data_IF_486220904056
#
_entry.id   IF_486220904056
#
_cell.length_a   1.000
_cell.length_b   1.000
_cell.length_c   1.000
_cell.angle_alpha   90.00
_cell.angle_beta   90.00
_cell.angle_gamma   90.00
#
_symmetry.space_group_name_H-M   'P 1'
#
loop_
_entity.id
_entity.type
_entity.pdbx_description
1 polymer ?
#
# COMPACT_ATOMS: atom_id res chain seq x y z
N UNK A 1 -4.55 18.38 13.21
CA UNK A 1 -6.17 17.68 12.60
C UNK A 1 -5.66 17.64 11.02
N UNK A 2 -5.49 18.74 10.47
CA UNK A 2 -5.34 18.20 8.82
C UNK A 2 -4.33 17.12 8.20
N UNK A 3 -2.91 17.47 9.05
CA UNK A 3 -2.01 16.38 8.86
C UNK A 3 -2.11 14.90 8.52
N UNK A 4 -3.69 14.80 9.92
CA UNK A 4 -3.39 13.25 10.50
C UNK A 4 -4.58 12.78 9.37
N UNK A 5 -5.54 13.80 9.01
CA UNK A 5 -6.44 13.73 7.36
C UNK A 5 -5.80 12.99 6.29
N UNK A 6 -4.77 13.93 5.93
CA UNK A 6 -4.16 14.00 5.34
C UNK A 6 -3.36 12.83 4.93
N UNK A 7 -2.45 12.10 6.18
CA UNK A 7 -1.95 11.08 6.45
C UNK A 7 -2.99 9.47 5.93
N UNK A 8 -3.53 9.52 6.77
CA UNK A 8 -4.87 8.76 6.56
C UNK A 8 -5.38 8.57 5.58
N UNK A 9 -5.69 9.93 4.68
CA UNK A 9 -6.13 9.43 3.35
C UNK A 9 -4.82 8.95 2.53
N UNK A 10 -3.41 9.34 2.32
CA UNK A 10 -2.40 8.26 1.71
C UNK A 10 -2.52 6.79 2.25
N UNK A 11 -2.71 6.53 3.37
CA UNK A 11 -2.56 5.73 3.55
C UNK A 11 -3.41 4.74 3.45
N UNK A 12 -4.44 5.00 3.21
CA UNK A 12 -5.65 4.09 2.77
C UNK A 12 -5.43 3.68 1.04
N UNK A 13 -5.55 5.16 0.76
CA UNK A 13 -4.75 5.01 -1.21
C UNK A 13 -4.17 4.00 -1.49
N UNK A 14 -2.72 3.99 -0.66
CA UNK A 14 -1.53 3.38 -0.88
C UNK A 14 -2.13 1.91 -0.52
N UNK A 15 -2.76 1.60 0.46
CA UNK A 15 -3.62 0.23 1.10
C UNK A 15 -4.46 -0.32 0.10
N UNK A 16 -5.13 0.63 -0.71
CA UNK A 16 -6.08 -0.07 -1.64
C UNK A 16 -5.35 -0.22 -2.91
N UNK A 17 -4.85 0.52 -3.65
CA UNK A 17 -3.97 0.53 -4.82
C UNK A 17 -3.09 -0.64 -4.53
N UNK A 18 -2.63 -1.10 -3.56
CA UNK A 18 -1.45 -2.09 -2.93
C UNK A 18 -2.62 -3.77 -3.54
N UNK A 19 -3.64 -3.67 -2.49
CA UNK A 19 -4.99 -4.24 -2.74
C UNK A 19 -5.16 -4.86 -3.88
N UNK A 20 -5.84 -4.14 -5.11
CA UNK A 20 -6.13 -4.28 -6.37
C UNK A 20 -4.88 -4.71 -7.19
N UNK A 21 -3.94 -4.40 -6.75
CA UNK A 21 -2.78 -5.32 -7.76
C UNK A 21 -2.53 -6.46 -7.39
N UNK A 22 -2.47 -6.63 -5.74
CA UNK A 22 -2.61 -8.38 -5.81
C UNK A 22 -4.31 -9.07 -6.21
N UNK A 23 -4.77 -8.39 -5.86
CA UNK A 23 -6.02 -9.05 -5.96
C UNK A 23 -6.22 -9.38 -7.38
N UNK A 24 -6.00 -8.12 -8.97
CA UNK A 24 -5.33 -8.51 -9.78
C UNK A 24 -4.81 -9.56 -10.49
N UNK A 25 -3.71 -9.49 -9.54
CA UNK A 25 -2.66 -10.51 -9.62
C UNK A 25 -3.25 -12.02 -9.34
N UNK A 26 -4.10 -12.32 -8.59
CA UNK A 26 -4.43 -13.31 -7.95
C UNK A 26 -5.63 -14.00 -9.01
N UNK A 27 -6.65 -13.30 -9.37
CA UNK A 27 -7.54 -13.86 -10.37
C UNK A 27 -7.27 -13.92 -11.65
N UNK A 28 -5.72 -13.78 -12.10
CA UNK A 28 -5.13 -15.05 -12.66
C UNK A 28 -5.30 -16.28 -12.53
N UNK A 29 -5.54 -17.58 -12.69
CA UNK A 29 -5.06 -18.88 -12.12
C UNK A 29 -3.81 -19.60 -12.63
N UNK A 30 -2.83 -18.43 -12.69
CA UNK A 30 -1.30 -18.83 -13.51
C UNK A 30 -1.04 -19.66 -11.69
N UNK A 31 -0.57 -20.47 -11.81
CA UNK A 31 -0.23 -21.51 -10.81
C UNK A 31 1.52 -22.00 -11.49
N UNK A 32 2.10 -21.60 -10.01
CA UNK A 32 3.42 -21.84 -10.63
C UNK A 32 3.64 -22.93 -9.81
N UNK A 33 4.49 -24.17 -10.14
CA UNK A 33 3.95 -25.57 -9.70
C UNK A 33 3.31 -25.78 -8.69
N UNK A 34 1.61 -25.53 -8.87
CA UNK A 34 0.31 -26.18 -8.41
C UNK A 34 0.64 -25.25 -6.84
N UNK A 35 1.21 -24.17 -6.73
CA UNK A 35 0.54 -23.11 -5.77
C UNK A 35 0.24 -21.60 -6.32
N UNK A 36 -0.65 -21.25 -5.94
CA UNK A 36 -1.23 -19.88 -6.25
C UNK A 36 -0.14 -18.86 -5.09
N UNK A 37 0.71 -17.94 -5.91
CA UNK A 37 2.36 -16.98 -5.66
C UNK A 37 1.53 -15.69 -6.58
N UNK A 38 0.88 -14.74 -5.77
CA UNK A 38 0.63 -13.22 -5.80
C UNK A 38 1.53 -13.11 -6.77
N UNK A 39 2.81 -13.04 -5.73
CA UNK A 39 4.24 -12.05 -5.99
C UNK A 39 4.83 -12.40 -6.92
N UNK A 40 4.82 -13.71 -7.53
CA UNK A 40 5.63 -13.87 -8.68
C UNK A 40 4.42 -13.97 -9.75
N UNK A 41 3.62 -14.16 -9.97
CA UNK A 41 2.37 -13.33 -10.55
C UNK A 41 2.32 -11.88 -10.87
N UNK A 42 2.59 -10.75 -9.80
CA UNK A 42 3.14 -9.44 -10.23
C UNK A 42 4.52 -9.11 -10.93
N UNK A 43 5.48 -10.27 -10.67
CA UNK A 43 6.68 -10.25 -11.33
C UNK A 43 6.77 -10.21 -12.50
N UNK A 44 5.82 -11.61 -12.81
CA UNK A 44 6.28 -12.13 -14.54
C UNK A 44 4.80 -10.54 -15.11
N UNK A 45 4.33 -10.23 -14.76
CA UNK A 45 3.43 -8.94 -15.11
C UNK A 45 4.20 -7.63 -15.13
N UNK A 46 5.60 -7.58 -14.50
CA UNK A 46 6.10 -6.27 -14.38
C UNK A 46 5.40 -5.46 -13.67
N UNK A 47 4.71 -5.48 -12.63
CA UNK A 47 3.88 -4.97 -11.60
C UNK A 47 4.86 -4.35 -10.04
N UNK A 48 5.68 -5.83 -9.91
CA UNK A 48 6.85 -5.13 -8.70
C UNK A 48 6.92 -3.42 -8.55
N UNK A 49 7.53 -2.99 -9.45
CA UNK A 49 7.62 -1.78 -9.26
C UNK A 49 6.47 -1.16 -8.68
N UNK A 50 5.36 -1.12 -9.45
CA UNK A 50 4.17 -0.23 -9.10
C UNK A 50 4.03 -0.59 -7.74
N UNK A 51 3.99 -1.92 -7.29
CA UNK A 51 3.60 -2.68 -5.70
C UNK A 51 4.53 -1.93 -4.82
N UNK A 52 5.58 -1.59 -4.76
CA UNK A 52 6.59 -0.72 -4.11
C UNK A 52 5.95 0.21 -4.26
N UNK A 53 6.26 1.41 -4.89
CA UNK A 53 5.52 2.27 -4.89
C UNK A 53 4.38 2.74 -4.48
N UNK A 54 3.04 1.94 -3.98
CA UNK A 54 1.77 2.23 -3.70
C UNK A 54 2.42 1.77 -1.93
N UNK A 55 2.96 0.87 -1.89
CA UNK A 55 3.95 0.68 -0.21
C UNK A 55 4.49 1.81 -0.04
N UNK A 56 5.12 2.18 -0.92
CA UNK A 56 6.31 3.29 -0.41
C UNK A 56 4.91 4.41 0.03
N UNK A 57 3.78 5.26 -0.46
CA UNK A 57 3.36 6.06 -0.39
C UNK A 57 1.87 5.57 0.63
N UNK A 58 1.71 4.37 1.18
CA UNK A 58 0.88 4.01 1.97
C UNK A 58 2.21 4.21 3.68
N UNK A 59 3.41 4.09 3.63
CA UNK A 59 4.65 4.32 4.78
C UNK A 59 4.82 5.54 4.75
N UNK A 60 4.70 6.68 3.45
CA UNK A 60 5.10 8.24 3.77
C UNK A 60 3.84 8.35 4.53
N UNK A 61 2.22 7.98 3.85
CA UNK A 61 1.45 8.89 4.73
C UNK A 61 0.93 8.19 6.38
N UNK A 62 1.68 7.00 6.82
CA UNK A 62 1.65 6.68 8.07
C UNK A 62 2.89 7.56 8.94
N UNK A 63 3.82 7.75 8.20
CA UNK A 63 4.67 8.61 9.24
C UNK A 63 4.29 10.17 9.26
N UNK A 64 3.43 10.29 8.06
CA UNK A 64 2.63 12.02 8.68
C UNK A 64 1.49 11.80 9.41
N UNK A 65 0.49 10.72 9.05
CA UNK A 65 -0.27 10.08 10.09
C UNK A 65 0.09 10.45 11.54
N UNK A 66 1.39 9.74 11.79
CA UNK A 66 2.48 10.03 13.11
C UNK A 66 2.51 11.28 13.46
N UNK A 67 3.38 12.15 12.72
CA UNK A 67 3.42 13.16 12.84
C UNK A 67 2.96 14.08 13.20
N UNK A 68 1.22 14.14 12.49
CA UNK A 68 0.27 14.79 12.87
C UNK A 68 -0.57 14.63 14.60
N UNK A 69 -0.53 13.01 14.38
CA UNK A 69 -0.77 12.83 15.93
C UNK A 69 0.00 13.20 17.05
N UNK A 70 1.56 13.26 17.12
CA UNK A 70 2.50 13.43 17.80
C UNK A 70 2.35 15.68 17.97
N UNK A 71 2.17 16.29 17.11
CA UNK A 71 2.12 17.69 16.99
C UNK A 71 0.87 17.68 17.64
N UNK A 72 -0.17 17.37 17.55
CA UNK A 72 -1.51 17.35 18.07
C UNK A 72 -1.18 17.30 19.87
N UNK A 73 -0.65 16.21 20.36
CA UNK A 73 -0.20 16.06 21.76
C UNK A 73 0.71 16.86 22.35
N UNK A 74 1.11 17.58 21.80
CA UNK A 74 2.52 18.97 22.49
C UNK A 74 1.50 20.23 22.74
N UNK A 75 0.33 20.29 22.16
CA UNK A 75 -0.50 21.75 21.66
C UNK A 75 -1.92 21.05 22.56
N UNK A 76 -1.86 20.55 23.45
CA UNK A 76 -3.28 19.93 24.17
C UNK A 76 -2.81 19.68 25.64
#
# INVERSE_FOLDING_TARGET
MKKVVFGSFLILTGALAAALLLAGSMSNEWTVDGQLSAFWNLSQYGLTPAFYCFIGIAVLGFIVALVGLFEKKERS
#
